data_IF_408393769065
#
_entry.id   IF_408393769065
#
_cell.length_a   1.000
_cell.length_b   1.000
_cell.length_c   1.000
_cell.angle_alpha   90.00
_cell.angle_beta   90.00
_cell.angle_gamma   90.00
#
_symmetry.space_group_name_H-M   'P 1'
#
loop_
_entity.id
_entity.type
_entity.pdbx_description
1 polymer ?
#
# COMPACT_ATOMS: atom_id res chain seq x y z
N UNK A 1 -17.42 14.60 16.92
CA UNK A 1 -16.38 14.84 16.50
C UNK A 1 -15.86 16.01 15.73
N UNK A 2 -15.27 16.61 16.67
CA UNK A 2 -15.21 18.51 16.28
C UNK A 2 -13.59 18.97 16.93
N UNK A 3 -12.50 18.33 16.39
CA UNK A 3 -11.13 18.87 16.70
C UNK A 3 -10.78 19.70 15.69
N UNK A 4 -10.78 20.60 15.58
CA UNK A 4 -9.93 21.58 14.33
C UNK A 4 -8.84 21.83 14.28
N UNK A 5 -7.75 21.12 15.11
CA UNK A 5 -6.77 20.94 15.18
C UNK A 5 -5.99 19.86 14.70
N UNK A 6 -6.28 19.27 13.66
CA UNK A 6 -5.09 18.44 12.98
C UNK A 6 -4.42 19.09 11.92
N UNK A 7 -3.45 18.79 12.69
CA UNK A 7 -1.98 19.56 11.87
C UNK A 7 -2.05 18.72 10.46
N UNK A 8 -1.36 19.35 9.54
CA UNK A 8 -1.24 19.63 8.32
C UNK A 8 0.14 18.25 7.85
N UNK A 9 -0.06 16.81 8.35
CA UNK A 9 0.72 16.04 8.17
C UNK A 9 0.94 15.52 6.78
N UNK A 10 1.70 15.02 6.43
CA UNK A 10 2.05 13.92 5.58
C UNK A 10 2.03 12.63 5.52
N UNK A 11 0.81 12.09 6.53
CA UNK A 11 0.36 10.96 7.58
C UNK A 11 0.51 9.86 6.39
N UNK A 12 0.63 8.99 6.74
CA UNK A 12 0.68 7.47 6.46
C UNK A 12 -0.48 7.06 5.35
N UNK A 13 -1.41 7.40 6.28
CA UNK A 13 -2.55 7.08 5.32
C UNK A 13 -3.52 7.95 4.27
N UNK A 14 -2.89 9.27 4.24
CA UNK A 14 -2.92 10.13 3.20
C UNK A 14 -2.08 9.52 1.95
N UNK A 15 -1.03 9.36 2.22
CA UNK A 15 0.08 9.33 1.40
C UNK A 15 -0.55 7.74 0.70
N UNK A 16 -1.02 6.46 1.45
CA UNK A 16 -1.61 5.60 0.65
C UNK A 16 -2.94 5.42 -0.07
N UNK A 17 -3.60 7.07 0.25
CA UNK A 17 -4.69 7.22 -0.41
C UNK A 17 -4.42 7.92 -1.42
N UNK A 18 -3.43 8.70 -1.84
CA UNK A 18 -2.96 9.57 -3.10
C UNK A 18 -2.18 8.41 -3.90
N UNK A 19 -1.70 7.75 -3.83
CA UNK A 19 -1.28 6.35 -4.71
C UNK A 19 -2.55 5.87 -5.33
N UNK A 20 -3.50 5.34 -4.61
CA UNK A 20 -4.76 5.03 -5.51
C UNK A 20 -5.11 6.33 -6.42
N UNK A 21 -5.24 7.26 -6.09
CA UNK A 21 -5.90 8.25 -6.52
C UNK A 21 -5.29 8.25 -8.10
N UNK A 22 -4.20 8.99 -8.02
CA UNK A 22 -2.84 8.55 -8.84
C UNK A 22 -3.32 7.11 -9.88
N UNK A 23 -3.51 6.58 -9.54
CA UNK A 23 -3.86 4.98 -10.10
C UNK A 23 -5.46 4.97 -11.23
N UNK A 24 -6.13 5.23 -10.07
CA UNK A 24 -7.17 6.10 -11.24
C UNK A 24 -7.33 6.93 -11.87
N UNK A 25 -6.30 7.88 -11.57
CA UNK A 25 -6.30 8.93 -12.83
C UNK A 25 -5.71 8.25 -14.61
N UNK A 26 -5.11 7.26 -14.41
CA UNK A 26 -4.37 6.10 -15.35
C UNK A 26 -5.87 5.95 -16.20
N UNK A 27 -5.81 6.29 -17.53
CA UNK A 27 -6.86 5.96 -18.61
C UNK A 27 -6.88 4.15 -18.38
N UNK A 28 -8.10 3.33 -18.53
CA UNK A 28 -7.88 2.16 -18.78
C UNK A 28 -7.35 1.43 -17.20
N UNK A 29 -7.55 1.91 -15.90
CA UNK A 29 -7.28 1.32 -14.90
C UNK A 29 -8.81 1.05 -13.86
N UNK A 30 -8.01 0.22 -13.03
CA UNK A 30 -9.29 -0.27 -12.45
C UNK A 30 -10.58 -0.56 -13.27
N UNK A 31 -11.22 -1.08 -14.10
CA UNK A 31 -12.16 -1.15 -14.45
C UNK A 31 -13.25 -2.88 -14.14
N UNK A 32 -11.97 -3.36 -13.44
CA UNK A 32 -12.92 -4.16 -12.24
C UNK A 32 -12.49 -4.16 -10.72
N UNK A 33 -13.32 -4.94 -9.83
CA UNK A 33 -12.94 -4.87 -8.62
C UNK A 33 -11.95 -5.59 -8.09
N UNK A 34 -11.69 -6.87 -9.00
CA UNK A 34 -10.94 -7.68 -9.04
C UNK A 34 -9.19 -6.67 -9.28
N UNK A 35 -9.04 -6.21 -9.97
CA UNK A 35 -7.90 -5.36 -10.49
C UNK A 35 -7.79 -4.68 -9.42
N UNK A 36 -8.44 -3.79 -8.89
CA UNK A 36 -8.59 -2.67 -7.41
C UNK A 36 -8.42 -3.63 -5.99
N UNK A 37 -8.43 -4.56 -6.07
CA UNK A 37 -8.60 -5.52 -5.10
C UNK A 37 -7.22 -6.16 -5.33
N UNK A 38 -6.39 -6.37 -6.29
CA UNK A 38 -4.76 -6.75 -6.52
C UNK A 38 -3.91 -5.69 -6.59
N UNK A 39 -4.05 -4.32 -6.66
CA UNK A 39 -3.56 -3.73 -6.10
C UNK A 39 -3.65 -3.40 -4.92
N UNK A 40 -4.23 -3.07 -4.20
CA UNK A 40 -4.51 -2.99 -2.89
C UNK A 40 -3.82 -3.71 -2.08
N UNK A 41 -3.88 -5.17 -2.65
CA UNK A 41 -3.17 -6.60 -1.88
C UNK A 41 -1.60 -6.19 -2.28
N UNK A 42 -1.16 -6.11 -3.22
CA UNK A 42 0.20 -5.50 -3.67
C UNK A 42 0.58 -4.54 -2.80
N UNK A 43 0.19 -3.48 -3.01
CA UNK A 43 -0.03 -2.04 -2.24
C UNK A 43 0.64 -2.13 -0.64
N UNK A 44 -0.38 -3.16 -0.33
CA UNK A 44 -0.81 -3.10 1.93
C UNK A 44 0.71 -4.10 1.80
N UNK A 45 0.62 -5.49 1.06
CA UNK A 45 1.37 -5.96 1.44
C UNK A 45 3.52 -5.49 1.49
N UNK A 46 3.64 -4.39 0.61
CA UNK A 46 5.05 -4.00 0.61
C UNK A 46 4.90 -2.29 1.85
N UNK A 47 3.72 -2.07 1.88
CA UNK A 47 3.86 -1.02 3.10
C UNK A 47 3.61 -1.56 4.39
N UNK A 48 3.64 -2.78 4.78
CA UNK A 48 3.55 -3.45 5.70
C UNK A 48 4.99 -4.13 6.12
N UNK A 49 5.55 -4.42 5.08
CA UNK A 49 6.93 -4.80 4.80
C UNK A 49 7.66 -3.39 5.10
N UNK A 50 7.31 -2.59 4.43
CA UNK A 50 8.64 -1.48 5.38
C UNK A 50 8.00 -1.10 6.15
N UNK A 51 7.11 -1.35 7.02
CA UNK A 51 6.82 -0.52 8.41
C UNK A 51 7.25 -1.41 9.28
N UNK A 52 7.18 -2.80 9.08
CA UNK A 52 8.54 -3.34 9.86
C UNK A 52 9.94 -3.41 9.37
N UNK A 53 10.55 -2.54 9.22
CA UNK A 53 11.87 -2.02 8.79
C UNK A 53 12.28 -3.08 7.24
N UNK A 54 11.73 -3.96 6.34
CA UNK A 54 11.96 -4.30 5.45
C UNK A 54 11.83 -3.44 3.54
N UNK A 55 12.63 -3.67 3.02
CA UNK A 55 13.25 -2.87 1.53
C UNK A 55 11.70 -3.89 0.63
N UNK A 56 11.33 -3.04 -0.36
CA UNK A 56 10.74 -3.41 -0.96
C UNK A 56 10.89 -4.39 -1.76
N UNK A 57 12.33 -4.48 -2.34
CA UNK A 57 13.14 -5.71 -2.77
C UNK A 57 13.08 -7.09 -1.82
N UNK A 58 13.41 -6.62 -0.74
CA UNK A 58 13.71 -7.92 -0.22
C UNK A 58 11.92 -8.75 0.20
N UNK A 59 10.70 -7.88 0.26
CA UNK A 59 9.17 -8.19 -0.10
C UNK A 59 9.08 -8.85 -1.25
N UNK A 60 9.65 -8.39 -2.02
CA UNK A 60 9.27 -9.44 -3.78
C UNK A 60 10.23 -10.35 -3.69
N UNK A 61 11.51 -10.79 -3.48
CA UNK A 61 12.21 -12.07 -3.57
C UNK A 61 11.35 -12.42 -2.45
N UNK A 62 10.99 -12.30 -1.26
CA UNK A 62 10.27 -13.16 -0.08
C UNK A 62 9.07 -14.11 -0.96
N UNK A 63 8.29 -13.08 -1.37
CA UNK A 63 6.98 -13.85 -2.91
C UNK A 63 7.40 -14.65 -3.67
N UNK A 64 8.47 -14.44 -4.35
CA UNK A 64 9.03 -15.22 -4.95
C UNK A 64 10.10 -16.54 -4.76
N UNK A 65 10.77 -16.35 -3.64
CA UNK A 65 10.71 -17.35 -2.96
C UNK A 65 10.11 -18.21 -2.01
N UNK A 66 8.72 -18.22 -2.39
CA UNK A 66 7.32 -18.65 -1.58
C UNK A 66 7.49 -18.63 -0.12
N UNK A 67 8.38 -17.77 0.50
CA UNK A 67 8.95 -17.58 2.01
C UNK A 67 7.70 -16.45 2.37
N UNK A 68 7.17 -16.64 3.88
CA UNK A 68 6.58 -15.50 4.37
C UNK A 68 7.15 -14.48 5.13
N UNK A 69 7.42 -13.36 5.32
CA UNK A 69 8.08 -12.49 6.31
C UNK A 69 8.03 -12.96 7.70
N UNK A 70 9.49 -12.34 8.33
CA UNK A 70 9.60 -12.64 9.76
C UNK A 70 8.82 -12.33 10.86
N UNK A 71 7.68 -11.26 10.24
CA UNK A 71 6.25 -10.89 11.20
C UNK A 71 5.07 -11.29 10.58
N UNK A 72 4.83 -11.12 12.03
CA UNK A 72 2.52 -11.70 11.35
C UNK A 72 2.30 -10.40 10.67
N UNK A 73 1.63 -10.90 9.56
CA UNK A 73 0.79 -10.08 8.77
C UNK A 73 -0.59 -9.61 9.44
#
# INVERSE_FOLDING_TARGET
>A
MTNGYVPFTNNAAGNSIRMTEVQQKIWGCFRSTQSAEMFCRVRGYLSTCRQQGGSATEAMTLVFERKLPGFSL
#
